data_IF_636598367868
#
_entry.id   IF_636598367868
#
_cell.length_a   1.000
_cell.length_b   1.000
_cell.length_c   1.000
_cell.angle_alpha   90.00
_cell.angle_beta   90.00
_cell.angle_gamma   90.00
#
_symmetry.space_group_name_H-M   'P 1'
#
loop_
_entity.id
_entity.type
_entity.pdbx_description
1 polymer ?
#
# COMPACT_ATOMS: atom_id res chain seq x y z
N UNK A 1 23.86 -28.00 8.15
CA UNK A 1 23.45 -26.72 8.37
C UNK A 1 24.48 -25.49 9.26
N UNK A 2 24.26 -24.34 8.93
CA UNK A 2 25.74 -23.61 9.78
C UNK A 2 25.30 -23.74 11.37
N UNK A 3 24.10 -24.08 11.94
CA UNK A 3 23.67 -24.26 12.64
C UNK A 3 24.08 -25.63 13.47
N UNK A 4 24.22 -26.55 12.80
CA UNK A 4 24.68 -28.15 12.79
C UNK A 4 26.21 -28.13 13.49
N UNK A 5 26.78 -27.03 12.38
CA UNK A 5 28.10 -27.28 12.98
C UNK A 5 28.77 -26.01 13.52
N UNK A 6 28.17 -25.61 14.48
CA UNK A 6 28.38 -24.61 15.58
C UNK A 6 28.45 -22.91 15.59
N UNK A 7 27.34 -22.54 14.31
CA UNK A 7 27.55 -21.56 14.21
C UNK A 7 26.85 -20.76 15.11
N UNK A 8 27.00 -19.68 15.57
CA UNK A 8 26.28 -18.61 16.58
C UNK A 8 25.20 -17.77 15.55
N UNK A 9 23.76 -17.20 15.80
CA UNK A 9 23.11 -16.60 15.62
C UNK A 9 22.94 -14.93 16.00
N UNK A 10 22.97 -13.98 14.95
CA UNK A 10 22.59 -12.89 15.65
C UNK A 10 21.44 -12.11 14.43
N UNK A 11 20.11 -11.18 15.21
CA UNK A 11 19.17 -10.81 15.03
C UNK A 11 17.80 -11.39 15.28
N UNK A 12 17.00 -10.92 14.68
CA UNK A 12 15.57 -11.52 15.64
C UNK A 12 15.44 -12.29 13.98
N UNK A 13 14.82 -13.28 14.45
CA UNK A 13 14.19 -14.56 13.49
C UNK A 13 12.50 -14.77 13.19
N UNK A 14 11.92 -13.66 13.91
CA UNK A 14 10.39 -13.36 14.30
C UNK A 14 9.79 -12.03 13.79
N UNK A 15 10.43 -11.31 12.89
CA UNK A 15 10.33 -10.06 11.70
C UNK A 15 9.64 -10.46 10.80
N UNK A 16 9.01 -9.48 10.01
CA UNK A 16 7.97 -9.80 9.09
C UNK A 16 8.07 -8.67 8.11
N UNK A 17 8.39 -8.68 6.81
CA UNK A 17 8.57 -7.80 5.38
C UNK A 17 7.50 -7.83 5.14
N UNK A 18 7.01 -6.92 4.76
CA UNK A 18 5.67 -6.46 4.76
C UNK A 18 5.51 -5.30 3.41
N UNK A 19 4.33 -5.18 2.73
CA UNK A 19 4.28 -4.30 1.07
C UNK A 19 2.71 -4.52 1.18
N UNK A 20 2.74 -2.85 0.51
CA UNK A 20 1.20 -2.84 0.00
C UNK A 20 1.22 -3.36 -1.25
N UNK A 21 0.51 -4.43 -1.44
CA UNK A 21 0.26 -4.51 -2.54
C UNK A 21 -1.33 -4.57 -3.07
N UNK A 22 -1.23 -4.50 -4.38
CA UNK A 22 -2.40 -4.48 -5.60
C UNK A 22 -3.76 -5.68 -5.42
N UNK A 23 -4.54 -6.23 -4.80
CA UNK A 23 -4.74 -7.61 -4.23
C UNK A 23 -5.64 -8.12 -5.41
N UNK A 24 -5.62 -6.92 -6.30
CA UNK A 24 -6.80 -7.05 -7.65
C UNK A 24 -5.50 -8.26 -8.98
N UNK A 25 -4.05 -8.07 -8.65
CA UNK A 25 -3.25 -8.30 -9.37
C UNK A 25 -2.79 -9.87 -8.95
N UNK A 26 -2.66 -10.33 -10.81
CA UNK A 26 -2.11 -11.42 -10.18
C UNK A 26 -0.30 -11.71 -10.43
N UNK A 27 0.37 -10.95 -10.81
CA UNK A 27 1.65 -10.32 -10.82
C UNK A 27 2.09 -10.90 -9.11
N UNK A 28 3.47 -11.70 -9.22
CA UNK A 28 4.10 -11.08 -8.40
C UNK A 28 4.52 -9.90 -7.80
N UNK A 29 5.01 -9.87 -6.40
CA UNK A 29 5.73 -8.44 -6.17
C UNK A 29 4.56 -7.09 -6.74
N UNK A 30 3.14 -6.71 -6.91
CA UNK A 30 2.54 -5.79 -7.70
C UNK A 30 2.05 -4.81 -6.05
N UNK A 31 3.29 -3.99 -5.71
CA UNK A 31 3.63 -3.46 -4.57
C UNK A 31 2.93 -2.07 -4.80
N UNK A 32 2.32 -1.18 -4.21
CA UNK A 32 2.15 -0.26 -4.94
C UNK A 32 2.73 1.34 -3.39
N UNK A 33 3.99 1.65 -4.53
CA UNK A 33 5.08 2.24 -4.24
C UNK A 33 4.41 4.05 -4.12
N UNK A 34 3.13 4.21 -5.14
CA UNK A 34 3.02 5.85 -4.58
C UNK A 34 2.34 6.28 -3.38
N UNK A 35 2.19 5.68 -2.33
CA UNK A 35 1.91 5.89 -1.52
C UNK A 35 2.18 7.18 -0.33
N UNK A 36 3.54 7.91 -0.94
CA UNK A 36 3.91 9.13 -0.68
C UNK A 36 3.55 10.23 -0.79
N UNK A 37 3.06 10.04 -2.06
CA UNK A 37 1.94 10.90 -3.21
C UNK A 37 0.44 11.19 -3.67
N UNK A 38 -0.31 10.66 -2.34
CA UNK A 38 -1.71 10.12 -2.30
C UNK A 38 -1.80 10.14 -0.88
N UNK A 39 -3.56 9.47 -0.59
CA UNK A 39 -3.14 8.99 0.82
C UNK A 39 -3.81 7.57 0.92
N UNK A 40 -3.49 6.98 2.02
CA UNK A 40 -3.72 5.68 2.36
C UNK A 40 -5.37 5.59 3.21
N UNK A 41 -6.21 5.12 3.07
CA UNK A 41 -7.40 4.85 3.70
C UNK A 41 -7.92 3.72 3.94
N UNK A 42 -8.57 3.04 5.13
CA UNK A 42 -9.21 1.65 5.37
C UNK A 42 -10.24 1.93 5.12
N UNK A 43 -11.03 0.63 5.40
CA UNK A 43 -12.23 -0.23 4.91
C UNK A 43 -13.60 1.30 5.07
N UNK A 44 -13.15 1.99 6.37
CA UNK A 44 -13.95 2.98 6.92
C UNK A 44 -14.28 4.21 6.20
N UNK A 45 -12.82 4.58 5.34
CA UNK A 45 -12.33 5.79 4.41
C UNK A 45 -11.70 6.37 5.61
N UNK A 46 -11.15 6.25 6.73
CA UNK A 46 -10.59 6.53 7.65
C UNK A 46 -8.73 6.23 7.42
N UNK A 47 -8.18 7.74 7.39
CA UNK A 47 -6.68 7.78 7.32
C UNK A 47 -6.16 6.84 8.40
N UNK A 48 -5.30 6.04 8.12
CA UNK A 48 -4.54 5.66 9.37
C UNK A 48 -2.95 5.90 9.92
N UNK A 49 -2.29 6.16 8.53
CA UNK A 49 -0.98 6.92 8.62
C UNK A 49 -0.67 8.08 8.22
N UNK A 50 0.19 8.61 8.16
CA UNK A 50 1.34 9.66 7.93
C UNK A 50 2.40 9.59 6.58
N UNK A 51 1.69 9.52 5.63
CA UNK A 51 2.14 9.05 4.29
C UNK A 51 3.16 9.80 3.89
N UNK A 52 3.45 11.27 4.68
CA UNK A 52 4.95 12.10 4.46
C UNK A 52 6.07 12.07 5.99
N UNK A 53 5.50 11.49 6.95
CA UNK A 53 6.45 11.35 7.87
C UNK A 53 7.88 11.13 8.15
N UNK A 54 8.00 10.62 6.59
CA UNK A 54 9.69 10.36 6.50
C UNK A 54 9.95 9.81 5.55
N UNK A 55 10.96 9.74 4.84
CA UNK A 55 11.71 9.11 3.79
C UNK A 55 10.99 7.29 3.21
N UNK A 56 10.48 7.80 2.24
CA UNK A 56 9.82 6.37 1.44
C UNK A 56 10.65 5.23 2.07
N UNK A 57 11.53 4.67 1.54
CA UNK A 57 12.45 3.45 1.87
C UNK A 57 12.70 3.30 3.64
N UNK A 58 11.83 4.21 4.26
CA UNK A 58 11.42 3.90 5.61
C UNK A 58 10.45 3.78 6.11
N UNK A 59 9.62 4.43 5.33
CA UNK A 59 7.51 3.92 5.98
C UNK A 59 7.27 2.95 5.01
N UNK A 60 7.35 2.32 4.01
CA UNK A 60 6.95 1.51 3.33
C UNK A 60 6.46 0.44 3.85
N UNK A 61 7.76 -0.64 4.93
CA UNK A 61 7.03 -1.47 5.44
C UNK A 61 5.99 -1.41 6.71
N UNK A 62 6.68 0.08 6.85
CA UNK A 62 5.75 0.45 8.57
C UNK A 62 4.20 0.85 7.92
N UNK A 63 4.19 1.15 7.05
CA UNK A 63 2.17 1.48 6.69
C UNK A 63 1.93 0.09 6.19
N UNK A 64 2.70 -0.63 5.75
CA UNK A 64 2.07 -1.90 5.44
C UNK A 64 2.08 -3.17 6.55
N UNK A 65 2.83 -3.17 7.80
CA UNK A 65 2.77 -3.66 8.90
C UNK A 65 1.43 -3.14 9.49
N UNK A 66 1.56 -1.58 9.75
CA UNK A 66 0.15 -0.79 10.25
C UNK A 66 -1.15 -1.46 9.65
N UNK A 67 -1.37 -1.11 8.02
CA UNK A 67 -2.57 -1.71 7.89
C UNK A 67 -3.03 -3.37 8.30
N UNK A 68 -1.47 -4.39 7.91
CA UNK A 68 -1.70 -5.73 8.18
C UNK A 68 -2.43 -5.60 9.76
N UNK A 69 -1.47 -4.88 10.53
CA UNK A 69 -2.02 -5.10 12.37
C UNK A 69 -3.60 -4.29 12.80
N UNK A 70 -3.89 -3.48 12.55
CA UNK A 70 -4.48 -2.87 12.67
C UNK A 70 -5.95 -2.34 11.48
N UNK A 71 -5.88 -2.61 10.33
CA UNK A 71 -6.43 -2.30 9.41
C UNK A 71 -7.66 -3.31 8.46
N UNK A 72 -7.73 -4.35 9.36
CA UNK A 72 -8.16 -6.02 8.58
C UNK A 72 -7.28 -6.12 7.55
N UNK A 73 -6.38 -6.35 7.47
CA UNK A 73 -5.48 -6.61 6.21
C UNK A 73 -5.60 -5.81 5.19
N UNK A 74 -6.19 -5.11 4.90
CA UNK A 74 -6.77 -4.32 3.75
C UNK A 74 -6.88 -2.68 4.09
N UNK A 75 -6.27 -1.65 2.74
CA UNK A 75 -6.25 -0.61 2.65
C UNK A 75 -6.94 -0.29 1.34
N UNK A 76 -7.00 1.39 0.49
CA UNK A 76 -6.89 1.38 -0.60
C UNK A 76 -6.34 2.87 -0.84
N UNK A 77 -5.22 2.87 -1.75
CA UNK A 77 -4.73 3.85 -2.20
C UNK A 77 -5.56 4.80 -2.84
N UNK A 78 -5.20 6.17 -2.74
CA UNK A 78 -6.00 6.98 -3.70
C UNK A 78 -4.82 8.43 -4.05
N UNK A 79 -5.60 8.11 -4.83
CA UNK A 79 -4.74 9.81 -5.89
C UNK A 79 -5.70 10.70 -6.96
N UNK A 80 -5.13 11.89 -6.88
CA UNK A 80 -5.72 12.24 -8.58
C UNK A 80 -5.12 11.57 -9.41
N UNK A 81 -5.88 13.04 -10.65
CA UNK A 81 -5.42 12.75 -11.78
C UNK A 81 -3.77 13.68 -12.34
N UNK A 82 -3.41 14.82 -11.62
CA UNK A 82 -2.46 15.07 -12.01
C UNK A 82 -1.32 14.14 -11.43
N UNK A 83 -1.53 13.50 -10.72
CA UNK A 83 -0.08 12.83 -9.95
C UNK A 83 -0.35 11.24 -10.61
N UNK A 84 -1.32 10.53 -11.17
CA UNK A 84 -1.54 9.91 -11.85
C UNK A 84 -0.82 10.18 -13.29
N UNK A 85 -1.00 11.02 -13.83
CA UNK A 85 -0.66 11.42 -15.12
C UNK A 85 1.02 11.85 -15.03
N UNK A 86 1.48 12.24 -13.70
CA UNK A 86 2.89 12.39 -13.53
C UNK A 86 3.87 10.49 -13.21
N UNK A 87 3.33 9.99 -12.50
CA UNK A 87 4.16 8.90 -12.51
C UNK A 87 3.62 7.74 -13.00
N UNK A 88 2.44 7.85 -14.41
CA UNK A 88 2.09 7.07 -15.02
C UNK A 88 2.82 6.32 -15.92
N UNK A 89 3.48 5.30 -16.11
CA UNK A 89 4.47 4.70 -16.46
C UNK A 89 6.25 5.04 -16.34
N UNK A 90 5.79 5.09 -14.59
CA UNK A 90 7.05 4.82 -13.57
C UNK A 90 7.03 3.88 -12.06
N UNK A 91 8.03 3.13 -12.13
CA UNK A 91 7.99 2.42 -11.25
C UNK A 91 7.16 2.29 -9.86
N UNK A 92 6.75 3.66 -9.59
CA UNK A 92 5.69 4.33 -8.64
C UNK A 92 4.33 2.78 -8.81
N UNK A 93 3.75 2.90 -10.11
CA UNK A 93 3.16 2.62 -9.96
C UNK A 93 2.70 1.90 -10.99
N UNK A 94 3.60 1.23 -12.01
CA UNK A 94 3.66 0.49 -12.91
C UNK A 94 3.93 -1.55 -12.40
N UNK A 95 4.06 -1.58 -11.15
CA UNK A 95 4.71 -2.73 -10.59
C UNK A 95 2.90 -3.75 -10.43
N UNK A 96 2.30 -3.05 -10.38
CA UNK A 96 0.66 -3.77 -10.85
C UNK A 96 -0.10 -3.95 -12.34
N UNK A 97 -0.36 -4.85 -12.60
CA UNK A 97 -1.11 -5.11 -14.04
C UNK A 97 -2.46 -4.56 -14.63
N UNK A 98 -2.75 -4.20 -13.40
CA UNK A 98 -4.32 -3.59 -12.82
C UNK A 98 -4.31 -2.04 -13.45
N UNK A 99 -5.08 -1.50 -13.88
CA UNK A 99 -5.04 0.03 -13.90
C UNK A 99 -6.06 0.61 -12.49
N UNK A 100 -5.69 1.67 -12.36
CA UNK A 100 -6.41 2.08 -10.96
C UNK A 100 -8.04 2.30 -11.48
N UNK A 101 -9.37 2.34 -10.78
CA UNK A 101 -10.53 2.63 -10.65
C UNK A 101 -10.36 4.21 -10.36
N UNK A 102 -11.08 4.70 -11.62
CA UNK A 102 -11.51 6.02 -11.64
C UNK A 102 -13.00 6.44 -11.89
N UNK A 103 -12.89 7.33 -11.60
CA UNK A 103 -14.47 8.14 -11.31
C UNK A 103 -14.32 9.71 -11.63
N UNK A 104 -15.54 10.65 -11.63
CA UNK A 104 -15.28 11.58 -11.75
C UNK A 104 -15.67 12.57 -10.56
N UNK A 105 -16.22 11.55 -9.67
CA UNK A 105 -16.35 11.90 -8.33
C UNK A 105 -15.86 11.04 -7.14
N UNK A 106 -15.27 12.00 -6.13
CA UNK A 106 -15.11 10.76 -4.79
C UNK A 106 -16.16 9.92 -4.54
N UNK A 107 -17.70 9.95 -4.66
CA UNK A 107 -18.71 9.05 -4.20
C UNK A 107 -18.89 8.27 -5.69
N UNK A 108 -19.12 8.52 -6.72
CA UNK A 108 -18.80 7.30 -7.49
C UNK A 108 -17.39 6.31 -7.30
N UNK A 109 -16.85 6.65 -7.25
CA UNK A 109 -15.47 6.24 -6.32
C UNK A 109 -15.83 4.98 -5.66
N UNK A 110 -16.26 6.05 -4.58
CA UNK A 110 -16.23 5.35 -3.41
C UNK A 110 -17.27 4.19 -3.34
N UNK A 111 -18.01 3.88 -4.45
CA UNK A 111 -19.52 3.36 -4.86
C UNK A 111 -18.60 1.99 -5.23
N UNK A 112 -18.20 2.40 -6.12
CA UNK A 112 -16.84 1.51 -7.31
C UNK A 112 -16.63 0.42 -6.39
N UNK A 113 -16.18 0.94 -5.50
CA UNK A 113 -15.12 0.28 -4.26
C UNK A 113 -15.67 -0.42 -3.21
N UNK A 114 -16.83 -0.07 -3.29
CA UNK A 114 -17.86 -0.33 -1.88
C UNK A 114 -17.99 0.19 -0.77
N UNK A 115 -17.14 0.77 -1.12
CA UNK A 115 -17.02 2.03 0.65
C UNK A 115 -18.19 3.03 0.64
N UNK A 116 -18.45 3.23 1.74
CA UNK A 116 -19.04 4.78 2.08
C UNK A 116 -19.15 6.04 1.00
N UNK A 117 -19.85 6.32 0.49
CA UNK A 117 -19.54 7.32 -0.27
C UNK A 117 -19.32 8.72 0.34
N UNK A 118 -19.96 9.10 1.66
CA UNK A 118 -19.64 10.51 2.03
C UNK A 118 -18.74 10.51 2.76
N UNK A 119 -18.15 8.93 3.35
CA UNK A 119 -16.39 9.08 4.09
C UNK A 119 -15.61 9.02 3.52
N UNK A 120 -15.59 9.01 1.72
CA UNK A 120 -13.98 9.04 1.19
C UNK A 120 -14.03 10.13 0.80
#
# INVERSE_FOLDING_TARGET
>A
MALEVGAGTAGSFDGMHCELVDTRADKPDAVIWGHSYGIVVNKKCERFYDEGKRQFFVTFEMIALDCWRDQDMSCFFVTDDDIWQRFHGSWEYDTTDKPPEQADTIEERAEKLGLTPNAL
#
